data_IF_522827066667
#
_entry.id   IF_522827066667
#
_cell.length_a   1.000
_cell.length_b   1.000
_cell.length_c   1.000
_cell.angle_alpha   90.00
_cell.angle_beta   90.00
_cell.angle_gamma   90.00
#
_symmetry.space_group_name_H-M   'P 1'
#
loop_
_entity.id
_entity.type
_entity.pdbx_description
1 polymer ?
#
# COMPACT_ATOMS: atom_id res chain seq x y z
N UNK A 1 2.28 15.22 8.32
CA UNK A 1 2.34 13.86 7.02
C UNK A 1 0.91 14.04 6.38
N UNK A 2 1.22 13.58 5.36
CA UNK A 2 0.15 13.75 4.30
C UNK A 2 -0.66 12.50 3.88
N UNK A 3 -1.55 12.12 4.36
CA UNK A 3 -2.14 10.19 4.12
C UNK A 3 -3.04 10.60 2.97
N UNK A 4 -2.94 9.65 1.94
CA UNK A 4 -3.60 9.44 1.16
C UNK A 4 -4.33 8.41 0.39
N UNK A 5 -5.72 8.22 0.14
CA UNK A 5 -6.08 7.27 -0.08
C UNK A 5 -6.06 6.99 -1.77
N UNK A 6 -5.53 5.79 -2.08
CA UNK A 6 -5.19 5.16 -3.58
C UNK A 6 -6.10 4.17 -3.86
N UNK A 7 -7.01 3.96 -5.31
CA UNK A 7 -7.25 2.87 -5.33
C UNK A 7 -6.45 1.53 -6.00
N UNK A 8 -6.96 0.59 -6.14
CA UNK A 8 -6.25 -0.10 -6.88
C UNK A 8 -6.96 -1.32 -6.78
N UNK A 9 -6.66 -2.39 -7.98
CA UNK A 9 -7.64 -3.77 -7.75
C UNK A 9 -6.57 -4.78 -7.16
N UNK A 10 -8.08 -5.50 -6.12
CA UNK A 10 -6.97 -6.65 -4.96
C UNK A 10 -6.65 -7.95 -6.13
N UNK A 11 -4.96 -7.95 -5.58
CA UNK A 11 -4.63 -8.98 -6.83
C UNK A 11 -5.24 -10.45 -6.57
N UNK A 12 -5.93 -10.82 -5.62
CA UNK A 12 -6.40 -12.07 -4.86
C UNK A 12 -7.71 -12.40 -5.99
N UNK A 13 -8.58 -10.91 -5.36
CA UNK A 13 -9.83 -11.18 -5.85
C UNK A 13 -10.86 -10.27 -7.34
N UNK A 14 -9.77 -9.97 -7.87
CA UNK A 14 -10.27 -8.68 -8.66
C UNK A 14 -10.82 -7.39 -8.86
N UNK A 15 -11.20 -7.01 -7.13
CA UNK A 15 -12.25 -6.41 -6.81
C UNK A 15 -11.08 -5.27 -6.93
N UNK A 16 -12.18 -3.43 -6.62
CA UNK A 16 -11.50 -2.26 -6.16
C UNK A 16 -11.67 -2.51 -5.10
N UNK A 17 -10.38 -2.38 -4.59
CA UNK A 17 -10.02 -2.59 -2.89
C UNK A 17 -9.35 -0.68 -2.64
N UNK A 18 -9.06 0.08 -1.46
CA UNK A 18 -8.40 1.15 -1.11
C UNK A 18 -7.26 0.79 -0.63
N UNK A 19 -6.00 1.55 -0.35
CA UNK A 19 -5.13 1.63 0.31
C UNK A 19 -4.97 2.99 0.91
N UNK A 20 -4.84 3.02 1.80
CA UNK A 20 -3.95 4.57 2.84
C UNK A 20 -2.99 3.98 2.85
N UNK A 21 -2.00 5.49 2.19
CA UNK A 21 -0.28 5.37 2.14
C UNK A 21 -0.37 6.50 3.34
N UNK A 22 0.59 6.39 3.79
CA UNK A 22 1.19 8.07 4.12
C UNK A 22 2.66 7.86 3.85
N UNK A 23 2.97 8.91 3.93
CA UNK A 23 4.23 9.61 3.58
C UNK A 23 5.09 9.26 5.06
N UNK A 24 6.07 8.48 5.16
CA UNK A 24 6.88 8.53 6.32
C UNK A 24 8.26 8.90 5.92
N UNK A 25 8.85 10.22 6.52
CA UNK A 25 10.21 10.69 6.20
C UNK A 25 11.22 9.55 7.44
N UNK A 26 11.57 8.94 6.28
CA UNK A 26 12.52 8.16 6.55
C UNK A 26 14.16 8.91 6.61
N UNK A 27 14.85 8.80 7.24
CA UNK A 27 16.53 9.56 7.61
C UNK A 27 16.98 9.05 6.20
N UNK A 28 16.78 9.81 5.01
CA UNK A 28 17.44 10.07 3.46
C UNK A 28 17.13 9.53 2.46
N UNK A 29 15.15 9.40 2.46
CA UNK A 29 14.59 9.05 1.61
C UNK A 29 12.57 9.16 2.03
N UNK A 30 12.35 9.48 0.71
CA UNK A 30 10.93 9.63 1.23
C UNK A 30 9.57 8.50 0.97
N UNK A 31 9.83 7.81 2.15
CA UNK A 31 9.25 6.56 1.95
C UNK A 31 7.54 6.53 2.17
N UNK A 32 6.97 6.13 1.06
CA UNK A 32 6.08 5.72 1.29
C UNK A 32 5.54 4.17 2.28
N UNK A 33 4.26 4.44 2.99
CA UNK A 33 4.23 3.18 3.55
C UNK A 33 2.39 3.15 3.90
N UNK A 34 1.96 1.77 3.46
CA UNK A 34 0.35 1.90 3.68
C UNK A 34 -0.07 1.56 5.29
N UNK A 35 -1.18 2.30 5.77
CA UNK A 35 -1.45 2.65 7.14
C UNK A 35 -2.87 1.08 7.21
N UNK A 36 -3.79 1.35 6.08
CA UNK A 36 -5.00 1.27 6.21
C UNK A 36 -5.26 0.38 4.98
N UNK A 37 -5.75 -0.80 4.95
CA UNK A 37 -6.18 -1.21 3.88
C UNK A 37 -7.67 -2.01 3.61
N UNK A 38 -8.56 -1.62 2.74
CA UNK A 38 -10.10 -1.48 2.58
C UNK A 38 -10.70 -2.69 1.16
N UNK A 39 -10.66 -4.23 1.46
CA UNK A 39 -11.00 -4.48 0.21
C UNK A 39 -12.45 -5.09 0.68
N UNK A 40 -13.51 -4.85 -0.58
CA UNK A 40 -15.12 -5.39 -0.02
C UNK A 40 -15.11 -6.68 -0.20
N UNK A 41 -13.99 -7.15 -0.31
CA UNK A 41 -14.48 -9.04 -0.23
C UNK A 41 -13.56 -9.47 0.57
N UNK A 42 -13.12 -8.84 1.79
CA UNK A 42 -12.58 -9.10 2.63
C UNK A 42 -11.11 -9.65 2.92
N UNK A 43 -10.41 -9.11 1.53
CA UNK A 43 -9.01 -10.04 1.22
C UNK A 43 -7.98 -9.65 2.78
N UNK A 44 -7.32 -10.27 2.96
CA UNK A 44 -6.23 -9.40 3.95
C UNK A 44 -5.24 -8.64 3.23
N UNK A 45 -4.78 -7.83 3.39
CA UNK A 45 -3.62 -7.08 3.44
C UNK A 45 -2.23 -7.80 3.69
N UNK A 46 -2.06 -8.39 4.66
CA UNK A 46 -0.97 -9.40 5.15
C UNK A 46 -0.30 -10.17 3.83
N UNK A 47 -1.52 -10.33 3.33
CA UNK A 47 -1.20 -11.48 2.18
C UNK A 47 -0.43 -11.15 0.76
N UNK A 48 -1.10 -9.62 1.04
CA UNK A 48 -0.90 -8.95 -0.75
C UNK A 48 0.21 -7.46 -0.56
N UNK A 49 1.04 -7.78 0.62
CA UNK A 49 1.43 -6.37 1.32
C UNK A 49 2.36 -5.94 0.10
N UNK A 50 3.29 -7.34 0.11
CA UNK A 50 4.51 -7.26 -1.04
C UNK A 50 3.40 -6.47 -3.09
N UNK A 51 2.96 -6.97 -3.14
CA UNK A 51 1.85 -6.59 -4.23
C UNK A 51 1.51 -5.34 -4.12
N UNK A 52 1.11 -4.38 -3.22
CA UNK A 52 0.03 -3.67 -2.69
C UNK A 52 1.48 -2.31 -3.19
N UNK A 53 2.79 -2.62 -2.12
CA UNK A 53 4.24 -2.38 -2.28
C UNK A 53 4.55 -1.69 -3.76
N UNK A 54 4.62 -2.97 -4.49
CA UNK A 54 4.99 -2.76 -6.11
C UNK A 54 4.10 -1.71 -6.74
N UNK A 55 2.67 -2.12 -7.08
CA UNK A 55 1.97 -1.39 -7.78
C UNK A 55 1.66 0.04 -7.33
N UNK A 56 1.83 0.28 -6.02
CA UNK A 56 2.43 1.18 -5.44
C UNK A 56 3.47 2.32 -5.69
N UNK A 57 4.38 1.44 -6.22
CA UNK A 57 5.49 2.00 -6.48
C UNK A 57 6.88 2.16 -5.40
N UNK A 58 6.38 1.92 -4.24
CA UNK A 58 7.00 1.07 -2.77
C UNK A 58 8.23 0.92 -2.93
N UNK A 59 9.05 1.42 -3.15
CA UNK A 59 10.59 0.71 -3.48
C UNK A 59 11.14 0.87 -2.11
N UNK A 60 11.25 -0.63 -1.09
CA UNK A 60 11.93 -1.02 -0.16
C UNK A 60 13.40 -0.64 -0.62
N UNK A 61 14.32 0.33 -0.62
CA UNK A 61 15.34 0.56 -1.21
C UNK A 61 16.09 -0.24 0.47
N UNK A 62 15.77 -1.78 0.62
CA UNK A 62 17.07 -2.25 1.22
C UNK A 62 18.66 -1.41 1.07
N UNK A 63 19.13 -0.69 1.68
CA UNK A 63 19.80 -0.45 1.66
C UNK A 63 21.33 -1.16 3.10
#
# INVERSE_FOLDING_TARGET
MTDRWIRLDCPQCGATAAALVTVVPTMGDAGLAVIDYRCPNGCSVDTLHDEIDLELGIRHVFG
#
